data_IF_384809701986
#
_entry.id   IF_384809701986
#
_cell.length_a   1.000
_cell.length_b   1.000
_cell.length_c   1.000
_cell.angle_alpha   90.00
_cell.angle_beta   90.00
_cell.angle_gamma   90.00
#
_symmetry.space_group_name_H-M   'P 1'
#
loop_
_entity.id
_entity.type
_entity.pdbx_description
1 polymer ?
#
# COMPACT_ATOMS: atom_id res chain seq x y z
N UNK A 1 15.76 27.66 10.91
CA UNK A 1 15.42 27.05 9.64
C UNK A 1 14.39 26.17 10.00
N UNK A 2 13.28 26.59 10.32
CA UNK A 2 12.05 25.82 10.85
C UNK A 2 10.91 25.55 9.90
N UNK A 3 10.78 26.56 8.88
CA UNK A 3 9.81 27.25 7.98
C UNK A 3 9.68 25.96 6.67
N UNK A 4 10.69 25.41 5.98
CA UNK A 4 10.91 24.32 4.89
C UNK A 4 9.96 23.17 5.27
N UNK A 5 10.17 22.81 7.11
CA UNK A 5 9.83 21.32 7.26
C UNK A 5 8.46 21.37 7.62
N UNK A 6 7.78 22.43 8.02
CA UNK A 6 6.55 22.40 8.07
C UNK A 6 5.54 22.87 7.14
N UNK A 7 6.22 23.53 5.69
CA UNK A 7 5.44 23.50 3.95
C UNK A 7 5.69 22.17 3.72
N UNK A 8 6.66 21.07 3.78
CA UNK A 8 6.94 19.81 3.48
C UNK A 8 5.53 19.02 4.24
N UNK A 9 5.74 19.25 5.50
CA UNK A 9 4.53 18.21 6.06
C UNK A 9 3.13 18.28 5.79
N UNK A 10 2.61 19.82 5.38
CA UNK A 10 1.61 20.44 4.52
C UNK A 10 1.36 19.42 3.56
N UNK A 11 2.32 19.74 2.59
CA UNK A 11 2.30 19.64 1.02
C UNK A 11 1.75 17.82 1.47
N UNK A 12 2.90 16.95 2.13
CA UNK A 12 2.79 15.65 2.35
C UNK A 12 1.03 15.32 3.37
N UNK A 13 0.67 15.92 3.61
CA UNK A 13 -0.64 15.15 4.45
C UNK A 13 -1.72 15.70 3.38
N UNK A 14 -1.85 16.73 2.87
CA UNK A 14 -2.18 17.37 1.32
C UNK A 14 -2.31 15.98 0.49
N UNK A 15 -1.40 15.45 -0.14
CA UNK A 15 -0.91 14.52 -1.22
C UNK A 15 -1.06 12.86 -0.37
N UNK A 16 -1.56 12.48 0.78
CA UNK A 16 -1.45 11.48 1.72
C UNK A 16 -1.42 10.08 0.45
N UNK A 17 -2.06 10.15 -0.22
CA UNK A 17 -2.42 9.35 -1.42
C UNK A 17 -1.16 8.96 -2.10
N UNK A 18 -0.37 10.37 -2.99
CA UNK A 18 0.71 10.11 -3.65
C UNK A 18 1.80 9.69 -2.76
N UNK A 19 2.16 10.06 -1.41
CA UNK A 19 3.10 9.01 -0.64
C UNK A 19 2.34 7.84 -0.50
N UNK A 20 1.16 7.31 -0.36
CA UNK A 20 0.57 6.09 0.11
C UNK A 20 1.57 5.30 -1.32
N UNK A 21 1.05 5.68 -2.40
CA UNK A 21 1.90 5.24 -3.60
C UNK A 21 3.24 4.93 -3.72
N UNK A 22 4.30 6.22 -3.37
CA UNK A 22 5.24 6.32 -3.38
C UNK A 22 6.02 5.24 -2.22
N UNK A 23 5.70 5.11 -1.12
CA UNK A 23 6.18 3.91 -0.22
C UNK A 23 5.50 2.95 -0.83
N UNK A 24 3.94 2.16 -1.61
CA UNK A 24 3.24 1.22 -1.64
C UNK A 24 4.79 0.42 -2.79
N UNK A 25 5.49 1.15 -4.40
CA UNK A 25 5.46 1.46 -5.33
C UNK A 25 7.35 1.02 -4.67
N UNK A 26 7.57 1.74 -3.79
CA UNK A 26 8.89 0.90 -2.91
C UNK A 26 8.97 -0.13 -2.32
N UNK A 27 8.22 -0.63 -1.74
CA UNK A 27 7.90 -1.79 -1.21
C UNK A 27 7.67 -2.90 -1.59
N UNK A 28 7.10 -2.63 -3.05
CA UNK A 28 6.90 -4.07 -4.35
C UNK A 28 8.16 -3.61 -4.63
N UNK A 29 9.04 -2.55 -5.39
CA UNK A 29 10.29 -2.67 -5.66
C UNK A 29 11.23 -3.44 -5.10
N UNK A 30 11.27 -3.14 -3.72
CA UNK A 30 12.33 -3.93 -2.62
C UNK A 30 11.64 -5.16 -2.86
N UNK A 31 10.62 -5.62 -2.87
CA UNK A 31 9.96 -7.29 -2.61
C UNK A 31 11.19 -7.88 -4.09
N UNK A 32 10.58 -7.55 -4.99
CA UNK A 32 11.29 -7.86 -6.53
C UNK A 32 12.81 -8.24 -6.24
N UNK A 33 13.17 -6.99 -5.47
CA UNK A 33 15.11 -7.21 -5.24
C UNK A 33 14.99 -8.24 -4.23
N UNK A 34 14.64 -8.22 -3.11
CA UNK A 34 14.85 -9.10 -1.98
C UNK A 34 14.39 -10.61 -2.81
N UNK A 35 13.01 -10.62 -3.38
CA UNK A 35 12.35 -12.44 -4.25
C UNK A 35 13.64 -12.89 -5.01
N UNK A 36 14.02 -11.84 -6.17
CA UNK A 36 15.36 -12.11 -7.08
C UNK A 36 16.67 -12.55 -5.86
N UNK A 37 16.90 -12.20 -4.50
CA UNK A 37 18.06 -12.40 -4.41
C UNK A 37 17.48 -13.85 -3.31
N UNK A 38 16.78 -14.02 -2.80
CA UNK A 38 16.30 -15.41 -1.82
C UNK A 38 15.43 -15.70 -2.17
N UNK A 39 14.96 -16.19 -2.95
CA UNK A 39 14.18 -17.05 -3.94
C UNK A 39 14.55 -18.07 -5.29
N UNK A 40 15.17 -17.25 -5.65
CA UNK A 40 15.95 -17.93 -7.09
C UNK A 40 14.83 -18.55 -8.36
N UNK A 41 13.85 -17.49 -8.11
CA UNK A 41 13.05 -17.12 -9.08
C UNK A 41 11.63 -17.84 -8.79
N UNK A 42 11.69 -18.61 -8.20
CA UNK A 42 10.12 -19.51 -7.64
C UNK A 42 9.16 -19.07 -6.67
N UNK A 43 8.91 -17.84 -5.34
CA UNK A 43 8.48 -16.89 -5.11
C UNK A 43 7.99 -16.10 -6.00
N UNK A 44 6.74 -15.48 -6.06
CA UNK A 44 6.02 -14.45 -6.92
C UNK A 44 6.54 -13.10 -5.83
N UNK A 45 7.32 -11.87 -6.50
CA UNK A 45 7.81 -10.96 -5.93
C UNK A 45 6.87 -10.50 -5.27
N UNK A 46 5.38 -10.28 -5.66
CA UNK A 46 4.32 -9.84 -5.41
C UNK A 46 3.74 -10.38 -3.41
N UNK A 47 4.05 -11.48 -3.50
CA UNK A 47 3.62 -12.12 -2.46
C UNK A 47 4.17 -11.99 -1.28
N UNK A 48 5.58 -11.57 -1.72
CA UNK A 48 6.55 -10.69 -0.05
C UNK A 48 6.04 -9.87 -0.01
N UNK A 49 6.19 -8.74 -0.85
CA UNK A 49 5.15 -7.75 -0.77
C UNK A 49 3.80 -7.25 -0.29
N UNK A 50 2.94 -8.12 -0.32
CA UNK A 50 2.00 -8.59 0.79
C UNK A 50 2.36 -8.87 1.85
N UNK A 51 2.83 -9.82 2.23
CA UNK A 51 3.10 -10.29 4.00
C UNK A 51 4.21 -9.18 4.56
N UNK A 52 5.20 -8.45 3.83
CA UNK A 52 5.50 -7.35 4.71
C UNK A 52 4.87 -6.40 4.69
N UNK A 53 3.44 -6.49 3.61
CA UNK A 53 2.70 -5.07 4.07
C UNK A 53 1.89 -5.52 4.85
N UNK A 54 1.55 -7.04 5.23
CA UNK A 54 0.88 -7.38 6.20
C UNK A 54 0.86 -7.42 7.62
N UNK A 55 2.25 -7.53 7.64
CA UNK A 55 3.36 -7.42 9.02
C UNK A 55 3.10 -5.88 9.42
N UNK A 56 3.35 -5.01 8.60
CA UNK A 56 4.16 -3.83 8.87
C UNK A 56 2.07 -3.13 9.43
N UNK A 57 1.25 -4.24 9.23
CA UNK A 57 0.16 -3.58 9.03
C UNK A 57 -0.65 -3.37 11.04
N UNK A 58 -0.46 -5.15 10.59
CA UNK A 58 -0.71 -5.41 12.49
C UNK A 58 0.86 -4.50 13.35
N UNK A 59 1.93 -4.58 12.86
CA UNK A 59 2.66 -3.52 13.76
C UNK A 59 2.09 -2.23 13.86
N UNK A 60 1.58 -1.54 12.88
CA UNK A 60 1.17 -0.17 12.98
C UNK A 60 -0.37 0.02 13.24
N UNK A 61 -0.93 -1.33 13.77
CA UNK A 61 -2.34 -0.96 14.29
C UNK A 61 -1.94 -1.15 15.76
N UNK A 62 -0.99 -2.00 16.71
CA UNK A 62 -0.41 -1.98 17.96
C UNK A 62 0.02 -0.86 18.60
N UNK A 63 0.76 -0.83 17.42
CA UNK A 63 1.45 1.38 18.26
C UNK A 63 0.60 2.41 17.85
N UNK A 64 -0.46 2.26 17.26
CA UNK A 64 -1.38 3.66 17.35
C UNK A 64 -2.66 3.16 18.23
N UNK A 65 -2.88 2.07 19.04
CA UNK A 65 -4.10 1.73 19.60
C UNK A 65 -5.65 1.85 18.54
N UNK A 66 -5.52 2.29 17.40
CA UNK A 66 -6.22 2.89 16.63
C UNK A 66 -6.91 1.49 16.07
N UNK A 67 -8.20 1.67 15.43
CA UNK A 67 -9.27 0.30 14.69
C UNK A 67 -8.32 0.30 13.27
N UNK A 68 -7.81 1.17 12.64
CA UNK A 68 -7.86 1.27 11.08
C UNK A 68 -5.50 0.82 10.98
N UNK A 69 -5.31 0.64 11.81
CA UNK A 69 -3.67 -0.28 11.21
C UNK A 69 -2.73 0.94 11.01
N UNK A 70 -2.04 1.00 9.73
CA UNK A 70 -1.35 1.95 9.75
C UNK A 70 -2.19 2.96 9.14
N UNK A 71 -3.12 3.08 9.08
CA UNK A 71 -4.44 3.94 8.23
C UNK A 71 -4.47 5.11 9.24
N UNK A 72 -4.17 5.11 10.54
CA UNK A 72 -4.65 5.83 11.56
C UNK A 72 -3.02 6.64 11.39
N UNK A 73 -2.27 6.72 10.90
CA UNK A 73 -0.95 7.54 11.02
C UNK A 73 -1.54 8.41 9.98
N UNK A 74 -1.91 10.02 10.28
CA UNK A 74 -2.30 11.32 9.33
C UNK A 74 -1.47 10.83 7.83
N UNK A 75 -0.31 11.00 7.96
CA UNK A 75 0.72 10.64 6.74
C UNK A 75 0.92 9.60 6.10
N UNK A 76 0.51 7.95 6.49
CA UNK A 76 -0.06 6.81 6.00
C UNK A 76 -1.75 6.74 5.24
N UNK A 77 -2.24 7.67 5.97
CA UNK A 77 -4.19 7.51 6.28
C UNK A 77 -4.02 6.96 4.26
N UNK A 78 -3.42 7.74 3.56
CA UNK A 78 -3.62 7.22 2.17
C UNK A 78 -3.48 6.12 1.73
N UNK A 79 -2.60 5.15 2.26
CA UNK A 79 -2.81 3.74 1.69
C UNK A 79 -3.95 3.01 1.79
N UNK A 80 -5.24 3.74 3.57
CA UNK A 80 -6.13 2.89 3.39
C UNK A 80 -7.25 3.60 2.26
N UNK A 81 -7.03 5.08 1.74
CA UNK A 81 -8.11 5.53 0.96
C UNK A 81 -7.64 4.32 -0.80
N UNK A 82 -6.27 4.66 -0.80
CA UNK A 82 -5.70 3.85 -1.92
C UNK A 82 -6.31 2.19 -1.67
N UNK A 83 -6.12 1.43 -0.91
CA UNK A 83 -6.95 0.21 -0.64
C UNK A 83 -8.22 -0.08 -0.76
N UNK A 84 -8.89 0.81 -0.36
CA UNK A 84 -10.32 0.89 -0.94
C UNK A 84 -10.39 0.86 -2.51
N UNK A 85 -9.75 1.96 -3.10
CA UNK A 85 -10.40 2.05 -4.45
C UNK A 85 -9.57 1.00 -5.57
N UNK A 86 -8.91 0.38 -4.60
CA UNK A 86 -8.70 -0.85 -5.79
C UNK A 86 -8.97 -1.94 -5.60
N UNK A 87 -9.68 -2.54 -4.41
CA UNK A 87 -10.63 -3.31 -4.10
C UNK A 87 -12.06 -3.72 -4.67
N UNK A 88 -12.14 -2.09 -4.78
CA UNK A 88 -13.08 -1.64 -5.35
C UNK A 88 -13.01 -1.86 -7.33
N UNK A 89 -12.07 -1.63 -7.78
CA UNK A 89 -11.28 -1.78 -9.01
C UNK A 89 -11.68 -3.13 -9.19
N UNK A 90 -10.71 -3.90 -8.56
CA UNK A 90 -10.68 -5.41 -8.55
C UNK A 90 -12.35 -6.09 -8.67
N UNK A 91 -13.28 -5.70 -8.17
CA UNK A 91 -14.26 -6.34 -8.35
C UNK A 91 -14.99 -5.95 -9.19
N UNK A 92 -15.03 -4.55 -9.91
CA UNK A 92 -15.02 -4.52 -11.56
C UNK A 92 -14.82 -5.52 -12.29
N UNK A 93 -13.64 -5.24 -11.89
CA UNK A 93 -12.82 -6.10 -12.99
C UNK A 93 -12.96 -7.76 -13.04
N UNK A 94 -12.74 -8.19 -11.73
CA UNK A 94 -13.64 -9.55 -11.61
C UNK A 94 -15.27 -9.96 -12.07
N UNK A 95 -16.06 -9.03 -11.54
CA UNK A 95 -17.37 -9.59 -12.74
C UNK A 95 -17.35 -8.99 -13.79
N UNK A 96 -16.29 -8.17 -14.76
CA UNK A 96 -16.24 -7.69 -16.09
C UNK A 96 -15.51 -9.23 -16.62
N UNK A 97 -14.91 -10.02 -16.24
CA UNK A 97 -13.99 -11.39 -16.20
C UNK A 97 -15.14 -12.50 -16.04
N UNK A 98 -16.03 -12.27 -15.25
CA UNK A 98 -17.29 -13.69 -14.72
C UNK A 98 -17.92 -13.06 -15.69
N UNK A 99 -18.23 -12.14 -16.73
CA UNK A 99 -19.46 -11.96 -17.65
C UNK A 99 -18.85 -12.30 -19.03
N UNK A 100 -19.21 -14.05 -18.72
CA UNK A 100 -18.78 -14.74 -20.60
C UNK A 100 -19.96 -13.61 -21.47
N UNK A 101 -20.22 -13.39 -22.22
CA UNK A 101 -20.67 -12.75 -23.09
C UNK A 101 -20.68 -14.08 -24.15
N UNK A 102 -21.20 -15.22 -23.64
CA UNK A 102 -21.73 -16.32 -24.56
C UNK A 102 -23.23 -15.92 -24.69
N UNK A 103 -23.87 -15.27 -24.83
CA UNK A 103 -24.84 -15.25 -26.35
C UNK A 103 -24.85 -13.52 -27.16
#
# INVERSE_FOLDING_TARGET
MPSALQSLEIVLIKNSLLVAFAIMGSTVWISYFLSNRLTRGRLHGSAIAIFIGLVMACIGGIITDGKQGIADITVLSGIGLMGGAMLRDLAIVATAFGVKAEE
#
